data_IF_963273689246
#
_entry.id   IF_963273689246
#
_cell.length_a   1.000
_cell.length_b   1.000
_cell.length_c   1.000
_cell.angle_alpha   90.00
_cell.angle_beta   90.00
_cell.angle_gamma   90.00
#
_symmetry.space_group_name_H-M   'P 1'
#
loop_
_entity.id
_entity.type
_entity.pdbx_description
1 polymer ?
#
# COMPACT_ATOMS: atom_id res chain seq x y z
N UNK A 1 29.42 -40.44 -10.51
CA UNK A 1 30.55 -40.70 -11.34
C UNK A 1 30.43 -39.32 -13.15
N UNK A 2 31.25 -38.31 -12.51
CA UNK A 2 30.62 -37.13 -13.52
C UNK A 2 31.02 -37.76 -15.12
N UNK A 3 29.61 -37.23 -15.76
CA UNK A 3 30.21 -37.57 -16.93
C UNK A 3 30.30 -36.42 -18.00
N UNK A 4 31.25 -36.06 -18.49
CA UNK A 4 31.87 -34.55 -18.93
C UNK A 4 31.24 -35.38 -20.67
N UNK A 5 30.68 -34.02 -21.01
CA UNK A 5 31.04 -34.35 -22.67
C UNK A 5 32.20 -34.25 -23.21
N UNK A 6 32.02 -35.29 -24.28
CA UNK A 6 33.51 -35.50 -24.98
C UNK A 6 33.84 -33.97 -25.73
N UNK A 7 32.86 -32.96 -25.64
CA UNK A 7 33.38 -31.53 -26.10
C UNK A 7 34.32 -30.61 -25.33
N UNK A 8 33.98 -30.88 -24.18
CA UNK A 8 34.34 -29.99 -23.23
C UNK A 8 35.36 -30.36 -22.27
N UNK A 9 35.90 -32.07 -22.33
CA UNK A 9 37.37 -32.80 -22.35
C UNK A 9 38.14 -31.98 -23.40
N UNK A 10 37.74 -31.72 -24.12
CA UNK A 10 38.60 -31.28 -25.83
C UNK A 10 39.14 -29.80 -25.29
N UNK A 11 37.70 -29.33 -24.98
CA UNK A 11 38.27 -27.72 -24.64
C UNK A 11 39.18 -27.02 -23.67
N UNK A 12 38.69 -28.68 -22.45
CA UNK A 12 39.56 -28.57 -21.13
C UNK A 12 41.56 -29.01 -21.72
N UNK A 13 41.04 -29.83 -22.30
CA UNK A 13 42.56 -30.15 -23.25
C UNK A 13 43.55 -29.35 -23.91
N UNK A 14 42.74 -28.25 -24.94
CA UNK A 14 42.90 -27.15 -24.97
C UNK A 14 43.94 -25.83 -24.42
N UNK A 15 43.08 -25.83 -23.39
CA UNK A 15 42.42 -24.55 -22.60
C UNK A 15 44.09 -24.82 -21.22
N UNK A 16 44.16 -26.30 -21.64
CA UNK A 16 45.43 -26.70 -20.21
C UNK A 16 46.93 -26.37 -20.96
N UNK A 17 46.63 -26.04 -22.24
CA UNK A 17 48.34 -25.31 -23.14
C UNK A 17 48.45 -23.95 -22.69
N UNK A 18 47.61 -23.15 -22.25
CA UNK A 18 47.71 -21.88 -21.61
C UNK A 18 48.45 -21.68 -20.46
N UNK A 19 48.90 -23.13 -19.37
CA UNK A 19 49.20 -23.37 -18.09
C UNK A 19 48.29 -22.74 -16.99
N UNK A 20 48.41 -22.12 -15.97
CA UNK A 20 47.52 -21.19 -15.20
C UNK A 20 46.75 -20.02 -15.14
N UNK A 21 46.40 -19.90 -16.81
CA UNK A 21 45.61 -18.55 -17.30
C UNK A 21 44.24 -19.29 -17.36
N UNK A 22 44.11 -20.50 -17.77
CA UNK A 22 42.50 -21.00 -17.90
C UNK A 22 42.46 -21.91 -17.19
N UNK A 23 43.51 -22.37 -16.54
CA UNK A 23 42.79 -24.00 -15.83
C UNK A 23 44.06 -23.25 -14.35
N UNK A 24 43.64 -23.88 -13.35
CA UNK A 24 44.39 -23.53 -12.20
C UNK A 24 44.82 -24.65 -11.12
N UNK A 25 46.06 -24.73 -10.80
CA UNK A 25 46.68 -25.64 -10.30
C UNK A 25 45.64 -26.37 -9.59
N UNK A 26 44.33 -26.99 -9.19
CA UNK A 26 44.00 -27.85 -9.15
C UNK A 26 42.29 -28.75 -10.43
N UNK A 27 43.14 -28.26 -11.66
CA UNK A 27 42.32 -28.49 -12.17
C UNK A 27 41.15 -28.05 -12.69
N UNK A 28 40.45 -26.27 -12.07
CA UNK A 28 39.21 -25.98 -12.52
C UNK A 28 39.55 -24.97 -13.26
N UNK A 29 38.55 -25.13 -13.94
CA UNK A 29 37.90 -24.06 -15.36
C UNK A 29 37.54 -22.22 -14.90
N UNK A 30 39.21 -21.60 -14.94
CA UNK A 30 38.59 -20.45 -14.89
C UNK A 30 37.70 -19.32 -16.18
N UNK A 31 36.53 -20.06 -16.42
CA UNK A 31 35.14 -19.56 -16.71
C UNK A 31 35.24 -18.05 -17.35
N UNK A 32 35.42 -17.91 -16.62
CA UNK A 32 35.18 -15.99 -16.87
C UNK A 32 36.60 -15.39 -17.70
N UNK A 33 37.27 -15.97 -17.19
CA UNK A 33 38.94 -15.42 -17.85
C UNK A 33 38.73 -16.32 -19.38
N UNK A 34 38.37 -17.08 -19.32
CA UNK A 34 38.00 -17.84 -21.10
C UNK A 34 36.87 -17.30 -21.48
N UNK A 35 35.58 -16.66 -20.89
CA UNK A 35 34.75 -16.18 -21.56
C UNK A 35 35.66 -14.53 -21.88
N UNK A 36 35.46 -14.09 -21.16
CA UNK A 36 36.58 -12.26 -21.16
C UNK A 36 37.62 -12.41 -22.66
N UNK A 37 38.11 -13.06 -22.92
CA UNK A 37 39.38 -13.78 -23.79
C UNK A 37 39.27 -14.12 -24.94
N UNK A 38 37.73 -15.03 -24.90
CA UNK A 38 36.72 -14.63 -26.33
C UNK A 38 35.97 -13.86 -26.77
N UNK A 39 35.33 -13.33 -25.69
CA UNK A 39 34.38 -11.95 -26.37
C UNK A 39 35.38 -10.61 -26.52
N UNK A 40 36.85 -10.80 -26.51
CA UNK A 40 37.69 -9.63 -27.01
C UNK A 40 38.68 -10.71 -27.93
N UNK A 41 37.95 -11.60 -28.65
CA UNK A 41 38.86 -11.96 -29.84
C UNK A 41 40.23 -12.04 -29.43
N UNK A 42 40.80 -12.92 -28.66
CA UNK A 42 41.94 -13.10 -28.25
C UNK A 42 42.31 -13.82 -29.17
N UNK A 43 43.59 -13.43 -30.35
CA UNK A 43 43.78 -14.59 -31.52
C UNK A 43 45.21 -15.43 -30.79
N UNK A 44 45.34 -15.62 -29.74
CA UNK A 44 46.36 -16.83 -29.04
C UNK A 44 45.05 -18.24 -28.82
N UNK A 45 44.00 -17.79 -27.96
CA UNK A 45 43.36 -18.63 -27.31
C UNK A 45 41.78 -18.57 -28.71
N UNK A 46 41.60 -18.30 -29.74
CA UNK A 46 41.02 -18.41 -30.53
C UNK A 46 41.29 -19.72 -31.72
N UNK A 47 42.56 -19.16 -32.22
CA UNK A 47 43.60 -20.07 -32.89
C UNK A 47 43.72 -21.68 -32.60
N UNK A 48 44.39 -21.32 -30.92
CA UNK A 48 44.30 -23.12 -30.43
C UNK A 48 43.11 -23.60 -30.43
N UNK A 49 41.91 -23.03 -30.26
CA UNK A 49 40.88 -23.63 -29.90
C UNK A 49 39.93 -23.88 -31.23
N UNK A 50 40.13 -23.49 -32.75
CA UNK A 50 39.99 -23.28 -33.93
C UNK A 50 40.75 -24.73 -34.85
N UNK A 51 42.33 -24.94 -34.20
CA UNK A 51 43.20 -25.68 -34.25
C UNK A 51 42.26 -27.07 -33.91
N UNK A 52 41.75 -27.61 -32.75
CA UNK A 52 41.15 -28.41 -32.76
C UNK A 52 40.00 -29.16 -33.77
N UNK A 53 40.31 -30.03 -34.16
CA UNK A 53 38.98 -30.21 -35.34
C UNK A 53 37.71 -30.81 -35.03
N UNK A 54 37.26 -30.90 -33.56
CA UNK A 54 35.82 -31.43 -32.97
C UNK A 54 35.53 -30.39 -32.40
N UNK A 55 36.28 -28.95 -31.78
CA UNK A 55 36.26 -27.88 -32.14
C UNK A 55 35.82 -26.79 -33.07
N UNK A 56 36.59 -27.35 -34.04
CA UNK A 56 36.06 -26.89 -35.82
C UNK A 56 35.09 -27.19 -36.15
N UNK A 57 34.85 -28.73 -36.47
CA UNK A 57 33.72 -29.08 -36.88
C UNK A 57 32.26 -28.60 -36.31
N UNK A 58 32.35 -28.37 -35.18
CA UNK A 58 31.20 -28.07 -34.55
C UNK A 58 30.53 -26.71 -34.53
N UNK A 59 31.73 -25.97 -34.10
CA UNK A 59 31.48 -24.57 -33.98
C UNK A 59 31.90 -23.29 -35.43
N UNK A 60 32.47 -24.18 -36.22
CA UNK A 60 32.66 -23.36 -37.22
C UNK A 60 31.00 -23.16 -38.61
N UNK A 61 31.24 -22.49 -39.40
CA UNK A 61 29.96 -22.33 -40.48
C UNK A 61 30.80 -21.73 -41.57
N UNK A 62 30.74 -22.54 -42.84
CA UNK A 62 31.13 -22.08 -44.35
C UNK A 62 30.03 -21.02 -44.95
N UNK A 63 30.15 -20.35 -45.13
CA UNK A 63 29.77 -19.20 -45.73
C UNK A 63 30.19 -18.62 -46.80
N UNK A 64 29.86 -18.86 -48.35
CA UNK A 64 30.52 -18.71 -49.39
C UNK A 64 32.19 -19.52 -49.25
N UNK A 65 33.34 -18.33 -49.62
CA UNK A 65 34.48 -19.03 -49.27
C UNK A 65 35.34 -18.43 -48.26
N UNK A 66 34.62 -18.13 -46.80
CA UNK A 66 35.02 -17.72 -45.90
C UNK A 66 34.37 -18.35 -44.69
N UNK A 67 35.29 -18.54 -43.54
CA UNK A 67 34.66 -19.54 -42.74
C UNK A 67 34.51 -18.85 -41.38
N UNK A 68 33.21 -18.98 -40.54
CA UNK A 68 33.06 -17.80 -39.43
C UNK A 68 33.05 -19.09 -38.22
N UNK A 69 33.24 -18.45 -37.30
CA UNK A 69 33.28 -19.04 -35.84
C UNK A 69 32.02 -18.80 -35.23
N UNK A 70 31.20 -19.91 -34.64
CA UNK A 70 29.99 -19.64 -33.84
C UNK A 70 29.97 -19.05 -32.73
N UNK A 71 30.81 -18.38 -32.42
CA UNK A 71 31.61 -17.67 -31.16
C UNK A 71 30.20 -16.98 -29.81
N UNK A 72 29.03 -17.15 -30.35
CA UNK A 72 27.99 -17.18 -29.09
C UNK A 72 27.45 -18.39 -28.93
N UNK A 73 27.44 -19.26 -29.89
CA UNK A 73 27.10 -20.60 -29.40
C UNK A 73 28.19 -21.82 -28.28
N UNK A 74 29.14 -21.17 -28.74
CA UNK A 74 30.73 -21.29 -28.44
C UNK A 74 30.55 -21.19 -26.58
N UNK A 75 30.78 -19.78 -26.70
CA UNK A 75 30.33 -19.00 -25.06
C UNK A 75 29.27 -19.53 -24.25
N UNK A 76 28.33 -20.17 -24.79
CA UNK A 76 26.93 -20.74 -24.04
C UNK A 76 27.70 -22.30 -23.10
N UNK A 77 29.27 -23.03 -24.01
CA UNK A 77 29.34 -23.99 -23.24
C UNK A 77 30.04 -23.23 -22.09
N UNK A 78 30.19 -22.21 -21.45
CA UNK A 78 30.85 -22.34 -20.76
C UNK A 78 30.21 -21.53 -19.55
N UNK A 79 28.68 -20.82 -20.25
CA UNK A 79 27.88 -19.78 -19.13
C UNK A 79 27.20 -20.75 -18.35
N UNK A 80 26.71 -22.34 -19.39
CA UNK A 80 26.04 -22.84 -18.31
C UNK A 80 26.50 -23.77 -17.48
N UNK A 81 26.29 -23.05 -16.13
CA UNK A 81 26.62 -24.60 -14.71
C UNK A 81 25.88 -25.56 -14.58
N UNK A 82 26.14 -26.64 -14.68
CA UNK A 82 26.11 -28.12 -14.01
C UNK A 82 24.71 -28.54 -14.98
N UNK A 83 23.98 -28.06 -15.33
CA UNK A 83 22.61 -28.19 -16.03
C UNK A 83 22.04 -29.45 -17.00
N UNK A 84 23.45 -30.73 -17.59
CA UNK A 84 22.93 -32.15 -18.12
C UNK A 84 23.22 -32.86 -16.66
N UNK A 85 24.07 -33.02 -15.64
CA UNK A 85 23.53 -34.29 -14.32
C UNK A 85 22.45 -34.68 -14.09
N UNK A 86 21.29 -33.24 -14.07
CA UNK A 86 19.94 -34.32 -13.74
C UNK A 86 19.17 -33.64 -14.15
N UNK A 87 18.86 -32.91 -15.30
CA UNK A 87 17.60 -32.10 -15.60
C UNK A 87 16.82 -32.74 -17.04
N UNK A 88 15.94 -33.08 -16.61
CA UNK A 88 14.81 -33.64 -17.72
C UNK A 88 13.91 -32.43 -18.85
N UNK A 89 14.99 -31.43 -18.38
CA UNK A 89 15.11 -29.85 -19.01
C UNK A 89 15.33 -28.82 -18.97
N UNK A 90 15.35 -28.67 -20.50
CA UNK A 90 16.63 -27.34 -20.60
C UNK A 90 16.72 -26.36 -19.28
N UNK A 91 15.47 -26.01 -18.65
CA UNK A 91 15.09 -25.18 -17.73
C UNK A 91 15.71 -25.00 -16.68
N UNK A 92 16.17 -23.67 -16.25
CA UNK A 92 16.16 -23.79 -14.59
C UNK A 92 15.36 -23.83 -13.79
N UNK A 93 15.51 -24.38 -12.90
CA UNK A 93 14.26 -24.50 -11.43
C UNK A 93 13.48 -23.56 -11.17
N UNK A 94 12.73 -22.18 -11.88
CA UNK A 94 12.14 -21.28 -11.83
C UNK A 94 10.79 -21.20 -12.74
N UNK A 95 10.14 -21.10 -12.15
CA UNK A 95 8.84 -20.96 -13.03
C UNK A 95 8.55 -19.33 -13.94
N UNK A 96 8.39 -20.01 -15.41
CA UNK A 96 8.46 -18.20 -15.58
C UNK A 96 8.20 -18.55 -17.40
N UNK A 97 7.60 -17.57 -18.30
CA UNK A 97 7.46 -17.38 -19.55
C UNK A 97 9.35 -17.59 -20.23
N UNK A 98 8.69 -18.49 -21.50
CA UNK A 98 10.64 -18.53 -22.20
C UNK A 98 10.07 -18.45 -23.41
N UNK A 99 10.98 -18.00 -24.38
CA UNK A 99 11.04 -17.49 -25.81
C UNK A 99 12.12 -18.27 -26.17
N UNK A 100 12.35 -19.13 -27.34
CA UNK A 100 13.86 -19.72 -27.74
C UNK A 100 14.67 -20.07 -26.32
N UNK A 101 14.17 -20.80 -25.62
CA UNK A 101 15.14 -21.60 -24.47
C UNK A 101 15.75 -20.08 -23.66
N UNK A 102 15.71 -18.79 -23.35
CA UNK A 102 15.39 -17.64 -22.83
C UNK A 102 14.44 -17.24 -22.05
N UNK A 103 14.56 -16.85 -20.74
CA UNK A 103 13.46 -16.41 -19.79
C UNK A 103 13.30 -15.10 -20.31
N UNK A 104 11.57 -14.40 -20.38
CA UNK A 104 11.35 -13.17 -21.60
C UNK A 104 11.99 -11.96 -20.41
N UNK A 105 12.01 -12.48 -18.92
CA UNK A 105 12.80 -11.59 -18.29
C UNK A 105 14.33 -10.85 -18.65
N UNK A 106 14.33 -11.89 -19.54
CA UNK A 106 16.45 -11.84 -19.86
C UNK A 106 16.43 -11.10 -21.16
N UNK A 107 15.14 -11.13 -22.09
CA UNK A 107 15.16 -11.07 -23.62
C UNK A 107 14.20 -9.40 -23.91
N UNK A 108 15.65 -8.09 -24.34
CA UNK A 108 14.80 -6.77 -24.74
C UNK A 108 13.74 -6.88 -26.24
N UNK A 109 13.76 -7.96 -26.56
CA UNK A 109 12.95 -8.35 -28.02
C UNK A 109 11.75 -8.76 -27.63
N UNK A 110 11.43 -8.69 -26.33
CA UNK A 110 9.44 -9.55 -25.89
C UNK A 110 9.33 -7.84 -25.26
N UNK A 111 8.50 -6.99 -25.78
CA UNK A 111 7.61 -6.26 -24.89
C UNK A 111 6.32 -6.49 -24.38
N UNK A 112 6.12 -6.67 -23.74
CA UNK A 112 4.94 -7.30 -23.16
C UNK A 112 3.70 -5.73 -23.04
N UNK A 113 3.38 -5.67 -24.75
CA UNK A 113 2.63 -4.62 -25.04
C UNK A 113 1.09 -4.30 -24.75
N UNK A 114 0.69 -3.46 -23.60
CA UNK A 114 -0.73 -3.39 -23.21
C UNK A 114 -1.08 -2.52 -24.03
N UNK A 115 -2.57 -2.31 -24.97
CA UNK A 115 -3.49 -1.52 -25.30
C UNK A 115 -3.08 -0.14 -24.33
N UNK A 116 -3.34 0.84 -24.57
CA UNK A 116 -2.47 2.34 -23.85
C UNK A 116 -1.99 2.45 -22.48
N UNK A 117 -1.19 1.21 -21.87
CA UNK A 117 -0.07 1.83 -20.99
C UNK A 117 1.02 2.99 -20.44
N UNK A 118 1.13 3.37 -22.23
CA UNK A 118 1.78 4.59 -22.06
C UNK A 118 1.09 5.84 -22.95
N UNK A 119 0.22 6.07 -22.18
CA UNK A 119 -0.90 7.21 -22.99
C UNK A 119 -1.29 8.07 -21.23
N UNK A 120 -1.50 9.24 -21.61
CA UNK A 120 -2.58 9.63 -20.85
C UNK A 120 -3.81 10.26 -21.53
N UNK A 121 -4.56 9.57 -20.74
CA UNK A 121 -6.11 9.97 -21.33
C UNK A 121 -6.62 11.83 -20.60
N UNK A 122 -6.97 12.31 -21.59
CA UNK A 122 -7.38 14.11 -21.03
C UNK A 122 -8.71 13.54 -20.37
N UNK A 123 -9.27 12.41 -20.71
CA UNK A 123 -11.17 12.43 -20.31
C UNK A 123 -11.92 13.69 -19.96
N UNK A 124 -12.79 14.58 -20.80
CA UNK A 124 -13.35 15.64 -20.52
C UNK A 124 -14.38 15.07 -19.15
N UNK A 125 -14.52 15.62 -18.19
CA UNK A 125 -15.29 15.19 -17.03
C UNK A 125 -16.76 15.69 -16.88
N UNK A 126 -16.98 16.67 -17.49
CA UNK A 126 -18.25 17.31 -17.73
C UNK A 126 -18.90 17.55 -18.94
N UNK A 127 -20.44 17.01 -18.90
CA UNK A 127 -21.04 16.93 -20.37
C UNK A 127 -21.12 18.41 -20.94
N UNK A 128 -20.95 19.32 -19.48
CA UNK A 128 -21.12 20.88 -20.24
C UNK A 128 -20.07 21.11 -21.46
N UNK A 129 -19.02 20.82 -20.85
CA UNK A 129 -17.79 21.10 -21.99
C UNK A 129 -18.04 19.42 -23.53
N UNK A 130 -19.03 19.17 -23.07
CA UNK A 130 -19.07 18.15 -24.64
C UNK A 130 -19.95 18.48 -25.69
N UNK A 131 -19.73 18.45 -26.64
CA UNK A 131 -20.76 18.89 -28.31
C UNK A 131 -21.86 17.76 -27.99
N UNK A 132 -22.67 17.91 -27.52
CA UNK A 132 -24.14 16.87 -27.50
C UNK A 132 -24.10 15.85 -28.97
N UNK A 133 -24.07 16.56 -29.73
CA UNK A 133 -23.58 16.35 -31.38
C UNK A 133 -22.62 15.46 -31.37
N UNK A 134 -21.71 15.81 -30.91
CA UNK A 134 -20.46 14.86 -30.96
C UNK A 134 -20.05 13.94 -30.23
N UNK A 135 -20.50 13.65 -29.13
CA UNK A 135 -19.76 13.68 -28.02
C UNK A 135 -18.53 13.84 -27.27
N UNK A 136 -17.74 13.30 -26.22
CA UNK A 136 -16.94 13.52 -25.68
C UNK A 136 -15.54 13.45 -26.35
N UNK A 137 -14.75 14.10 -26.87
CA UNK A 137 -13.52 13.47 -27.49
C UNK A 137 -12.41 12.92 -26.19
N UNK A 138 -12.32 11.96 -26.59
CA UNK A 138 -11.55 10.90 -25.18
C UNK A 138 -10.32 10.60 -25.78
N UNK A 139 -9.32 11.73 -26.09
CA UNK A 139 -8.14 11.13 -27.13
C UNK A 139 -6.99 10.45 -26.20
N UNK A 140 -6.56 9.22 -25.92
CA UNK A 140 -5.57 8.56 -25.84
C UNK A 140 -4.50 9.23 -26.47
N UNK A 141 -3.69 10.33 -25.87
CA UNK A 141 -2.26 10.62 -25.93
C UNK A 141 -1.49 9.86 -25.23
N UNK A 142 -0.85 9.08 -26.73
CA UNK A 142 0.68 8.44 -26.25
C UNK A 142 1.60 9.23 -26.01
N UNK A 143 3.00 8.71 -25.07
CA UNK A 143 3.69 9.43 -24.54
C UNK A 143 4.87 9.88 -25.40
N UNK A 144 4.90 8.83 -26.58
CA UNK A 144 5.97 9.25 -27.70
C UNK A 144 5.60 9.95 -28.72
N UNK A 145 4.31 9.60 -29.05
CA UNK A 145 3.94 10.07 -30.26
C UNK A 145 3.60 11.22 -30.66
N UNK A 146 2.64 11.53 -28.72
CA UNK A 146 2.11 13.32 -28.66
C UNK A 146 2.82 13.39 -27.49
N UNK A 147 4.05 13.81 -27.27
CA UNK A 147 4.78 14.31 -26.11
C UNK A 147 4.81 15.79 -25.98
N UNK A 148 4.77 17.19 -27.23
CA UNK A 148 4.25 17.73 -27.29
C UNK A 148 3.00 18.17 -26.86
N UNK A 149 1.75 17.63 -26.97
CA UNK A 149 0.55 17.67 -26.81
C UNK A 149 0.35 17.18 -24.85
N UNK A 150 0.86 16.42 -24.58
CA UNK A 150 0.96 16.01 -23.23
C UNK A 150 1.72 17.28 -22.53
N UNK A 151 2.97 17.50 -22.84
CA UNK A 151 3.58 18.54 -22.14
C UNK A 151 3.10 19.96 -21.54
N UNK A 152 2.58 20.23 -22.82
CA UNK A 152 1.41 21.67 -23.24
C UNK A 152 0.26 21.47 -22.01
N UNK A 153 -0.27 19.64 -21.91
CA UNK A 153 -1.55 19.40 -21.23
C UNK A 153 -1.30 19.61 -19.56
N UNK A 154 0.18 19.56 -19.17
CA UNK A 154 0.62 19.04 -17.83
C UNK A 154 1.27 20.42 -17.67
N UNK A 155 1.85 21.54 -18.54
CA UNK A 155 2.35 22.87 -17.99
C UNK A 155 1.49 23.90 -17.23
N UNK A 156 2.04 24.50 -16.18
CA UNK A 156 1.43 24.91 -15.48
C UNK A 156 0.35 26.15 -15.86
N UNK A 157 -0.94 26.26 -15.56
CA UNK A 157 -2.04 27.06 -16.36
C UNK A 157 -2.01 28.28 -15.28
N UNK A 158 -2.40 28.97 -15.71
CA UNK A 158 -2.93 30.59 -14.77
C UNK A 158 -4.36 30.72 -14.36
N UNK A 159 -4.51 30.41 -12.90
CA UNK A 159 -5.44 30.45 -12.26
C UNK A 159 -6.35 31.45 -12.39
N UNK A 160 -7.48 31.30 -13.11
CA UNK A 160 -8.52 32.84 -13.91
C UNK A 160 -9.65 32.87 -13.10
N UNK A 161 -10.55 33.59 -12.84
CA UNK A 161 -11.66 33.70 -11.88
C UNK A 161 -11.73 33.57 -10.17
N UNK A 162 -10.37 34.14 -9.50
CA UNK A 162 -10.00 33.69 -8.54
C UNK A 162 -11.02 34.48 -7.38
N UNK A 163 -11.88 33.76 -6.43
CA UNK A 163 -12.37 34.28 -5.62
C UNK A 163 -12.62 34.01 -4.46
N UNK A 164 -12.30 34.74 -3.10
CA UNK A 164 -12.19 34.90 -1.61
C UNK A 164 -13.24 34.88 -0.83
N UNK A 165 -13.96 33.60 -0.51
CA UNK A 165 -15.06 34.02 0.70
C UNK A 165 -14.61 34.03 2.26
N UNK A 166 -15.26 34.69 2.53
CA UNK A 166 -15.22 34.98 3.95
C UNK A 166 -16.44 35.81 4.08
N UNK A 167 -16.62 36.24 6.02
CA UNK A 167 -17.32 36.43 6.90
C UNK A 167 -18.44 37.78 6.74
N UNK A 168 -17.82 38.25 5.16
CA UNK A 168 -17.85 39.79 5.02
C UNK A 168 -18.40 39.80 3.07
N UNK A 169 -18.40 38.13 3.03
CA UNK A 169 -18.66 38.18 1.51
C UNK A 169 -17.79 37.50 0.50
N UNK A 170 -17.88 37.91 -0.78
CA UNK A 170 -17.16 37.61 -2.13
C UNK A 170 -16.16 38.44 -2.43
N UNK A 171 -14.76 38.31 -2.55
CA UNK A 171 -13.99 39.51 -3.03
C UNK A 171 -12.72 38.60 -3.96
N UNK A 172 -11.86 39.40 -4.63
CA UNK A 172 -10.99 39.30 -5.36
C UNK A 172 -10.09 38.94 -4.83
N UNK A 173 -9.27 38.23 -5.13
CA UNK A 173 -8.33 37.52 -4.73
C UNK A 173 -6.99 37.32 -5.59
N UNK A 174 -5.73 38.11 -5.31
CA UNK A 174 -4.51 38.00 -5.74
C UNK A 174 -3.68 37.17 -5.00
N UNK A 175 -3.86 36.61 -4.21
CA UNK A 175 -2.46 35.68 -3.62
C UNK A 175 -3.16 34.51 -2.28
N UNK A 176 -2.60 33.52 -2.57
CA UNK A 176 -2.67 32.43 -1.12
C UNK A 176 -1.79 32.19 -0.69
N UNK A 177 -2.14 31.93 0.61
CA UNK A 177 -1.56 31.35 1.36
C UNK A 177 -1.30 29.75 1.81
N UNK A 178 -0.52 29.22 2.56
CA UNK A 178 -0.50 27.82 3.18
C UNK A 178 -2.04 27.35 4.16
N UNK A 179 -2.69 28.63 4.85
CA UNK A 179 -3.70 28.59 5.59
C UNK A 179 -4.76 28.56 5.01
N UNK A 180 -4.74 28.99 3.66
CA UNK A 180 -6.36 28.97 2.79
C UNK A 180 -6.66 27.58 2.44
N UNK A 181 -8.26 27.86 2.57
CA UNK A 181 -8.73 26.54 1.97
C UNK A 181 -8.97 26.78 0.42
N UNK A 182 -8.73 25.94 -0.26
CA UNK A 182 -8.68 26.49 -2.29
C UNK A 182 -9.79 25.04 -2.56
N UNK A 183 -10.74 25.88 -3.51
CA UNK A 183 -11.60 24.89 -4.00
C UNK A 183 -11.07 25.62 -5.86
N UNK A 184 -10.37 24.36 -6.55
CA UNK A 184 -10.06 24.36 -8.09
C UNK A 184 -11.19 23.94 -8.78
N UNK A 185 -11.61 24.63 -9.65
CA UNK A 185 -13.40 24.09 -10.85
C UNK A 185 -11.97 23.77 -12.37
N UNK A 186 -11.97 22.46 -12.66
CA UNK A 186 -11.67 21.98 -13.72
C UNK A 186 -11.15 20.79 -14.25
N UNK A 187 -11.27 20.27 -15.20
CA UNK A 187 -10.45 18.67 -14.90
C UNK A 187 -9.37 18.76 -14.13
N UNK A 188 -9.43 17.45 -12.82
CA UNK A 188 -8.37 17.45 -11.91
C UNK A 188 -7.35 16.84 -12.68
N UNK A 189 -6.59 16.00 -13.18
CA UNK A 189 -5.39 15.96 -14.22
C UNK A 189 -5.01 17.44 -13.70
N UNK A 190 -4.94 18.18 -15.12
CA UNK A 190 -4.67 19.73 -15.30
C UNK A 190 -4.22 19.99 -13.66
N UNK A 191 -5.21 19.91 -12.93
CA UNK A 191 -5.50 20.40 -11.80
C UNK A 191 -4.20 19.94 -10.50
N UNK A 192 -4.06 19.04 -10.30
CA UNK A 192 -3.27 18.08 -9.97
C UNK A 192 -1.82 18.93 -10.38
N UNK A 193 -1.29 18.66 -11.37
CA UNK A 193 -0.36 19.15 -12.34
C UNK A 193 0.19 20.83 -11.98
N UNK A 194 -1.02 21.38 -11.79
CA UNK A 194 -0.80 22.52 -11.40
C UNK A 194 -0.33 22.73 -10.25
N UNK A 195 -0.91 21.79 -9.08
CA UNK A 195 -0.90 22.02 -7.77
C UNK A 195 1.03 21.49 -7.43
N UNK A 196 1.33 20.59 -8.81
CA UNK A 196 2.66 20.22 -7.80
C UNK A 196 3.57 20.93 -7.66
N UNK A 197 3.59 22.10 -8.75
CA UNK A 197 4.93 23.39 -8.78
C UNK A 197 4.92 23.64 -6.70
N UNK A 198 3.90 23.94 -6.45
CA UNK A 198 3.71 23.78 -5.28
C UNK A 198 3.47 23.34 -3.68
N UNK A 199 3.18 21.94 -4.27
CA UNK A 199 2.80 21.20 -3.04
C UNK A 199 2.89 19.85 -2.90
N UNK A 200 4.20 19.46 -4.03
CA UNK A 200 4.99 18.34 -4.00
C UNK A 200 5.67 18.06 -2.96
N UNK A 201 5.59 17.38 -2.34
CA UNK A 201 5.62 16.78 -0.83
C UNK A 201 5.57 17.08 0.52
N UNK A 202 4.09 18.00 0.02
CA UNK A 202 3.25 18.56 1.46
C UNK A 202 1.91 18.35 1.64
N UNK A 203 1.12 17.56 1.32
CA UNK A 203 0.19 17.07 1.31
C UNK A 203 0.22 15.85 2.14
N UNK A 204 -0.29 15.80 3.13
CA UNK A 204 -0.72 14.65 4.05
C UNK A 204 -1.33 13.70 4.11
N UNK A 205 -2.69 14.41 3.70
CA UNK A 205 -3.82 13.41 3.36
C UNK A 205 -4.37 13.40 2.04
N UNK A 206 -4.67 12.69 1.00
CA UNK A 206 -5.61 12.65 0.42
C UNK A 206 -6.53 11.30 0.08
N UNK A 207 -7.55 11.80 -0.10
CA UNK A 207 -9.30 11.38 -0.04
C UNK A 207 -9.41 11.10 -1.39
N UNK A 208 -9.91 10.29 -2.11
CA UNK A 208 -10.40 10.27 -3.20
C UNK A 208 -11.50 9.27 -3.05
N UNK A 209 -12.81 10.01 -3.91
CA UNK A 209 -13.89 8.58 -4.52
C UNK A 209 -13.96 9.31 -6.00
N UNK A 210 -13.53 8.36 -6.26
CA UNK A 210 -13.19 7.98 -8.36
C UNK A 210 -14.64 7.71 -8.78
N UNK A 211 -14.81 7.74 -9.77
CA UNK A 211 -16.37 7.14 -10.54
C UNK A 211 -16.49 5.83 -10.57
N UNK A 212 -17.01 4.80 -9.59
CA UNK A 212 -16.72 3.86 -10.00
C UNK A 212 -16.64 2.38 -10.71
N UNK A 213 -15.89 2.36 -11.29
CA UNK A 213 -15.83 0.94 -12.42
C UNK A 213 -17.49 -0.63 -12.47
N UNK A 214 -18.32 -0.54 -13.15
CA UNK A 214 -19.32 -1.79 -13.09
C UNK A 214 -18.84 -2.39 -14.21
N UNK A 215 -19.07 -3.66 -14.13
CA UNK A 215 -19.09 -4.58 -14.93
C UNK A 215 -20.01 -4.55 -16.02
N UNK A 216 -21.16 -3.73 -15.69
CA UNK A 216 -22.97 -3.42 -16.12
C UNK A 216 -22.97 -2.38 -16.62
N UNK A 217 -22.91 -1.96 -18.03
CA UNK A 217 -23.19 -0.58 -18.39
C UNK A 217 -24.31 0.18 -17.57
N UNK A 218 -24.63 0.91 -16.63
CA UNK A 218 -25.48 1.57 -16.43
C UNK A 218 -26.65 2.13 -17.47
N UNK A 219 -27.87 2.59 -17.11
CA UNK A 219 -28.80 3.49 -17.88
C UNK A 219 -27.90 4.78 -17.37
N UNK A 220 -27.33 5.53 -17.83
CA UNK A 220 -27.20 6.67 -17.27
C UNK A 220 -27.25 7.15 -15.39
N UNK A 221 -26.13 7.00 -15.03
CA UNK A 221 -25.88 7.54 -13.65
C UNK A 221 -26.96 9.10 -13.32
N UNK A 222 -26.99 9.22 -12.34
CA UNK A 222 -27.73 10.44 -12.44
C UNK A 222 -26.38 11.89 -12.19
N UNK A 223 -25.46 11.17 -12.05
CA UNK A 223 -24.30 11.88 -12.00
C UNK A 223 -23.81 12.32 -13.60
N UNK A 224 -23.21 13.77 -14.09
CA UNK A 224 -23.12 13.91 -15.47
C UNK A 224 -21.63 13.28 -15.87
N UNK A 225 -21.08 12.16 -15.42
CA UNK A 225 -19.46 11.87 -16.06
C UNK A 225 -20.17 10.71 -16.89
N UNK A 226 -18.88 10.30 -17.77
CA UNK A 226 -19.12 9.06 -18.61
C UNK A 226 -18.81 7.28 -17.62
N UNK A 227 -19.86 7.12 -16.94
CA UNK A 227 -19.61 5.59 -16.22
C UNK A 227 -19.39 4.50 -16.98
N UNK A 228 -19.29 4.74 -18.13
CA UNK A 228 -19.12 3.36 -19.13
C UNK A 228 -18.07 3.22 -19.30
N UNK A 229 -16.87 3.80 -18.77
CA UNK A 229 -15.49 3.50 -18.69
C UNK A 229 -14.93 1.92 -19.44
N UNK A 230 -14.69 1.34 -20.65
CA UNK A 230 -13.62 0.35 -20.59
C UNK A 230 -12.42 0.07 -19.30
N UNK A 231 -12.92 -1.09 -18.55
CA UNK A 231 -11.83 -1.28 -17.47
C UNK A 231 -10.38 -0.65 -18.34
N UNK A 232 -9.82 -0.78 -19.56
CA UNK A 232 -8.13 -0.60 -19.76
C UNK A 232 -8.12 1.05 -19.78
N UNK A 233 -9.51 1.88 -19.95
CA UNK A 233 -9.94 3.29 -20.25
C UNK A 233 -10.17 3.51 -18.65
N UNK A 234 -10.81 3.20 -18.00
CA UNK A 234 -10.35 3.44 -16.24
C UNK A 234 -9.28 3.42 -15.34
N UNK A 235 -8.69 2.24 -15.56
CA UNK A 235 -7.38 2.00 -15.51
C UNK A 235 -6.27 3.39 -15.58
N UNK A 236 -6.55 3.77 -17.00
CA UNK A 236 -5.72 4.54 -17.54
C UNK A 236 -6.13 5.79 -16.77
N UNK A 237 -7.16 6.17 -17.23
CA UNK A 237 -7.85 7.60 -16.47
C UNK A 237 -7.16 7.59 -14.94
N UNK A 238 -7.40 6.89 -13.95
CA UNK A 238 -6.97 6.49 -12.47
C UNK A 238 -5.32 6.93 -12.19
N UNK A 239 -4.81 6.03 -12.82
CA UNK A 239 -3.38 5.78 -13.16
C UNK A 239 -2.77 7.27 -13.52
N UNK A 240 -2.86 7.84 -14.37
CA UNK A 240 -2.52 9.27 -14.58
C UNK A 240 -2.50 10.06 -13.21
N UNK A 241 -3.87 10.03 -12.48
CA UNK A 241 -3.66 11.16 -11.30
C UNK A 241 -3.57 10.41 -9.98
N UNK A 242 -3.05 9.10 -9.99
CA UNK A 242 -2.47 8.40 -8.73
C UNK A 242 -1.33 8.47 -9.08
N UNK A 243 0.04 8.80 -10.03
CA UNK A 243 1.11 9.08 -10.68
C UNK A 243 1.36 10.39 -9.60
N UNK A 244 0.72 11.30 -10.07
CA UNK A 244 0.33 12.92 -9.88
C UNK A 244 0.19 12.51 -8.08
N UNK A 245 -0.75 12.18 -7.35
CA UNK A 245 -0.85 12.07 -6.14
C UNK A 245 0.53 11.69 -5.03
N UNK A 246 1.10 10.65 -5.77
CA UNK A 246 1.92 9.86 -5.20
C UNK A 246 3.18 11.30 -5.14
N UNK A 247 3.36 12.31 -6.37
CA UNK A 247 4.66 13.37 -5.97
C UNK A 247 4.34 14.70 -5.07
N UNK A 248 2.70 14.47 -4.74
CA UNK A 248 2.18 15.63 -3.84
C UNK A 248 2.16 14.97 -2.29
N UNK A 249 2.17 13.95 -1.86
CA UNK A 249 2.24 13.79 -0.47
C UNK A 249 3.37 13.47 0.09
N UNK A 250 3.65 13.72 1.23
CA UNK A 250 4.70 14.12 2.33
C UNK A 250 5.36 12.25 2.10
N UNK A 251 6.36 12.35 2.95
CA UNK A 251 6.80 11.51 3.43
C UNK A 251 5.78 11.27 4.77
N UNK A 252 5.80 9.41 4.86
CA UNK A 252 4.40 9.23 5.27
C UNK A 252 2.93 9.72 4.91
N UNK A 253 2.57 10.20 4.05
CA UNK A 253 1.82 11.13 3.68
C UNK A 253 0.88 9.71 3.50
N UNK A 254 -0.78 9.83 3.62
CA UNK A 254 -1.86 8.92 3.68
C UNK A 254 -2.56 9.34 2.10
N UNK A 255 -3.01 8.14 1.21
CA UNK A 255 -3.98 8.56 0.38
C UNK A 255 -4.68 7.13 0.58
N UNK A 256 -6.09 7.76 0.99
CA UNK A 256 -7.25 6.60 0.82
C UNK A 256 -7.96 6.84 0.00
N UNK A 257 -8.62 5.51 -0.72
CA UNK A 257 -9.24 5.78 -2.18
C UNK A 257 -10.81 4.80 -2.12
N UNK A 258 -11.67 5.04 -2.40
CA UNK A 258 -13.31 4.45 -1.81
C UNK A 258 -13.30 4.21 -3.42
N UNK A 259 -13.83 2.54 -3.38
CA UNK A 259 -14.37 1.77 -4.13
C UNK A 259 -15.57 0.60 -4.45
N UNK A 260 -16.36 0.36 -5.61
CA UNK A 260 -16.82 -0.16 -5.23
C UNK A 260 -16.81 -1.90 -5.53
N UNK A 261 -17.59 -3.31 -5.70
CA UNK A 261 -16.88 -4.49 -5.69
C UNK A 261 -16.44 -4.69 -6.67
N UNK A 262 -17.01 -4.26 -8.23
CA UNK A 262 -16.67 -4.79 -9.69
C UNK A 262 -15.54 -4.10 -9.79
N UNK A 263 -14.76 -2.87 -9.49
CA UNK A 263 -13.51 -2.13 -9.17
C UNK A 263 -12.25 -2.63 -8.29
N UNK A 264 -12.26 -3.21 -6.88
CA UNK A 264 -11.27 -2.99 -5.84
C UNK A 264 -10.25 -3.72 -6.29
N UNK A 265 -10.71 -5.05 -7.29
CA UNK A 265 -9.05 -5.99 -7.12
C UNK A 265 -8.23 -5.04 -8.03
N UNK A 266 -8.97 -4.38 -8.83
CA UNK A 266 -7.86 -3.92 -10.15
C UNK A 266 -7.50 -2.55 -9.41
N UNK A 267 -8.31 -1.65 -8.61
CA UNK A 267 -7.52 -0.26 -8.34
C UNK A 267 -6.39 -0.83 -7.44
N UNK A 268 -6.62 -2.08 -6.49
CA UNK A 268 -5.77 -2.57 -5.42
C UNK A 268 -4.54 -2.82 -6.19
N UNK A 269 -4.42 -3.58 -7.52
CA UNK A 269 -3.04 -3.90 -7.94
C UNK A 269 -2.65 -2.96 -8.80
N UNK A 270 -3.26 -1.98 -9.16
CA UNK A 270 -2.63 -0.30 -9.77
C UNK A 270 -2.18 0.13 -8.64
N UNK A 271 -3.02 0.52 -7.38
CA UNK A 271 -2.36 1.39 -6.39
C UNK A 271 -0.91 0.62 -5.60
N UNK A 272 -0.80 -1.25 -5.81
CA UNK A 272 0.36 -1.63 -5.55
C UNK A 272 1.44 -1.29 -6.54
N UNK A 273 1.05 -1.02 -7.75
CA UNK A 273 1.99 -0.47 -8.95
C UNK A 273 2.69 0.61 -8.43
N UNK A 274 1.52 1.66 -8.15
CA UNK A 274 2.02 3.20 -7.88
C UNK A 274 2.83 3.42 -6.67
N UNK A 275 1.72 2.90 -5.64
CA UNK A 275 2.51 3.37 -4.24
C UNK A 275 3.58 2.36 -3.73
N UNK A 276 3.31 1.12 -4.31
CA UNK A 276 4.34 0.02 -3.56
C UNK A 276 3.79 -0.64 -2.83
N UNK A 277 3.47 -2.09 -2.67
CA UNK A 277 3.07 -3.03 -2.24
C UNK A 277 3.18 -3.22 -0.80
N UNK A 278 5.07 -2.82 -0.59
CA UNK A 278 5.28 -2.86 0.63
C UNK A 278 4.59 -1.33 1.85
N UNK A 279 3.32 -0.30 1.27
CA UNK A 279 3.33 0.63 1.34
C UNK A 279 1.99 0.61 1.52
N UNK A 280 0.83 -0.67 1.63
CA UNK A 280 -0.38 -0.77 1.65
C UNK A 280 -0.38 -0.76 3.18
N UNK A 281 -1.28 -0.22 3.41
CA UNK A 281 -2.00 -0.29 5.00
C UNK A 281 -3.09 -1.10 5.02
N UNK A 282 -3.83 -0.64 5.03
CA UNK A 282 -5.42 -1.70 5.25
C UNK A 282 -5.88 -1.34 3.80
N UNK A 283 -7.19 -2.34 3.41
CA UNK A 283 -8.56 -2.21 3.07
C UNK A 283 -9.76 -2.13 4.15
N UNK A 284 -10.41 -0.97 4.08
CA UNK A 284 -11.44 -0.57 5.12
C UNK A 284 -12.64 -1.56 4.31
N UNK A 285 -13.65 -1.91 5.32
CA UNK A 285 -14.79 -1.78 4.76
C UNK A 285 -15.81 -0.67 5.35
N UNK A 286 -16.79 -0.34 4.84
CA UNK A 286 -17.83 0.37 4.80
C UNK A 286 -19.05 0.04 4.40
N UNK A 287 -19.90 0.07 5.12
CA UNK A 287 -21.30 -0.75 5.54
C UNK A 287 -22.17 0.87 5.22
N UNK A 288 -22.48 1.40 3.78
CA UNK A 288 -22.81 2.20 3.85
C UNK A 288 -24.69 2.66 3.46
N UNK A 289 -24.70 1.10 3.50
CA UNK A 289 -26.47 0.83 3.68
C UNK A 289 -26.29 -0.29 4.66
N UNK A 290 -28.17 0.55 5.40
CA UNK A 290 -28.23 -1.00 6.17
C UNK A 290 -29.79 -1.71 5.24
N UNK A 291 -30.26 -0.94 4.27
CA UNK A 291 -31.29 -1.79 3.54
C UNK A 291 -30.36 -2.16 2.36
N UNK A 292 -29.07 -3.05 2.20
CA UNK A 292 -29.10 -3.39 0.79
C UNK A 292 -29.91 -3.92 0.00
N UNK A 293 -29.72 -4.20 -0.86
CA UNK A 293 -30.88 -4.14 -2.14
C UNK A 293 -31.11 -6.18 -2.25
N UNK A 294 -32.61 -6.31 -2.13
CA UNK A 294 -32.51 -7.91 -1.85
C UNK A 294 -32.66 -8.47 -2.88
N UNK A 295 -32.92 -8.40 -4.38
CA UNK A 295 -32.65 -8.56 -5.45
C UNK A 295 -31.69 -9.79 -5.82
N UNK A 296 -30.55 -9.77 -5.31
CA UNK A 296 -29.28 -10.68 -4.92
C UNK A 296 -30.03 -12.03 -4.42
N UNK A 297 -30.51 -13.36 -4.95
CA UNK A 297 -30.59 -14.58 -4.10
C UNK A 297 -29.72 -15.07 -3.55
N UNK A 298 -28.10 -14.86 -3.57
CA UNK A 298 -26.97 -15.52 -3.14
C UNK A 298 -26.54 -14.44 -2.08
N UNK A 299 -26.16 -13.46 -2.13
CA UNK A 299 -26.09 -12.57 -1.09
C UNK A 299 -26.37 -10.67 -1.68
N UNK A 300 -26.07 -10.26 -0.39
CA UNK A 300 -26.88 -8.87 -0.26
C UNK A 300 -25.37 -8.12 -0.35
N UNK A 301 -25.49 -6.95 -1.36
CA UNK A 301 -23.93 -6.21 -1.26
C UNK A 301 -24.60 -4.99 -0.34
N UNK A 302 -23.28 -4.40 0.63
CA UNK A 302 -24.24 -3.05 1.60
C UNK A 302 -22.99 -3.00 1.61
N UNK A 303 -21.87 -2.91 1.35
CA UNK A 303 -20.01 -2.51 1.87
C UNK A 303 -19.66 -2.03 0.95
N UNK A 304 -18.95 -0.62 0.82
CA UNK A 304 -17.88 -0.33 -0.18
C UNK A 304 -16.37 -0.68 0.41
N UNK A 305 -15.51 -0.20 -0.20
CA UNK A 305 -14.36 -0.95 -0.26
C UNK A 305 -13.50 0.93 0.41
N UNK A 306 -12.37 1.01 1.11
CA UNK A 306 -10.91 2.16 1.01
C UNK A 306 -10.04 1.24 0.97
N UNK A 307 -9.37 1.90 -0.19
CA UNK A 307 -7.99 1.13 0.11
C UNK A 307 -7.06 1.93 0.81
N UNK A 308 -6.25 1.96 1.59
CA UNK A 308 -5.22 2.53 2.22
C UNK A 308 -3.56 2.79 1.89
N UNK A 309 -3.02 3.34 1.37
CA UNK A 309 -1.60 3.19 1.68
C UNK A 309 -0.98 4.49 2.38
N UNK A 310 0.26 4.44 2.75
CA UNK A 310 0.96 4.91 3.28
C UNK A 310 2.25 5.80 2.69
N UNK A 311 3.41 6.24 2.58
CA UNK A 311 4.21 6.96 1.41
C UNK A 311 5.86 6.57 3.02
N UNK A 312 6.32 5.55 2.24
CA UNK A 312 7.77 4.89 3.07
C UNK A 312 6.69 4.39 4.46
N UNK A 313 5.86 3.60 4.63
CA UNK A 313 5.07 3.33 5.66
C UNK A 313 5.82 2.88 7.09
N UNK A 314 5.65 3.64 7.85
CA UNK A 314 6.53 3.58 9.37
C UNK A 314 5.78 2.66 10.61
N UNK A 315 5.58 2.11 10.68
CA UNK A 315 4.87 0.62 12.14
C UNK A 315 5.04 1.77 13.14
N UNK A 316 6.08 2.68 13.63
CA UNK A 316 6.29 3.58 14.80
C UNK A 316 5.51 5.00 14.71
N UNK A 317 4.60 4.96 13.55
CA UNK A 317 3.53 5.90 13.66
C UNK A 317 2.06 5.23 13.11
N UNK A 318 1.45 6.44 14.96
CA UNK A 318 0.12 5.16 14.93
C UNK A 318 -1.29 5.87 14.26
N UNK A 319 -1.71 4.93 13.36
CA UNK A 319 -3.04 6.19 12.95
C UNK A 319 -4.08 5.83 14.38
N UNK A 320 -4.58 6.69 14.46
CA UNK A 320 -6.00 6.94 15.56
C UNK A 320 -7.20 6.73 15.18
N UNK A 321 -7.63 6.17 15.21
CA UNK A 321 -9.62 6.12 15.01
C UNK A 321 -9.87 6.25 15.91
N UNK A 322 -10.25 5.93 17.17
CA UNK A 322 -11.23 6.09 18.25
C UNK A 322 -9.93 5.90 19.56
N UNK A 323 -10.66 7.22 20.59
CA UNK A 323 -10.51 7.20 21.88
C UNK A 323 -11.29 5.79 22.32
N UNK A 324 -10.11 5.06 23.25
CA UNK A 324 -10.67 3.97 23.92
C UNK A 324 -11.74 4.31 24.90
N UNK A 325 -13.17 3.79 24.94
CA UNK A 325 -14.62 3.94 26.26
C UNK A 325 -13.52 3.95 27.76
N UNK A 326 -13.26 4.93 28.16
CA UNK A 326 -13.14 5.22 29.30
C UNK A 326 -13.93 3.99 31.08
N UNK A 327 -13.88 2.94 30.11
CA UNK A 327 -14.61 1.69 31.10
C UNK A 327 -13.48 1.30 31.74
N UNK A 328 -13.36 0.58 32.98
CA UNK A 328 -12.69 -0.08 33.85
C UNK A 328 -12.63 -1.63 33.05
N UNK A 329 -11.49 -2.01 33.28
CA UNK A 329 -10.99 -3.25 32.73
C UNK A 329 -10.63 -4.36 33.43
N UNK A 330 -10.16 -5.25 33.92
CA UNK A 330 -9.79 -6.54 34.37
C UNK A 330 -8.61 -6.54 34.43
N UNK A 331 -8.18 -6.45 35.63
CA UNK A 331 -6.44 -6.39 35.98
C UNK A 331 -6.46 -8.35 36.35
N UNK A 332 -7.18 -9.25 36.12
CA UNK A 332 -6.64 -10.23 36.18
C UNK A 332 -7.25 -11.01 35.09
N UNK A 333 -6.37 -12.46 34.85
CA UNK A 333 -6.06 -13.03 33.64
C UNK A 333 -6.45 -14.14 33.77
N UNK A 334 -7.43 -15.47 33.73
CA UNK A 334 -6.99 -16.59 34.33
C UNK A 334 -5.85 -17.37 33.47
N UNK A 335 -5.38 -17.10 32.41
CA UNK A 335 -4.36 -17.67 32.13
C UNK A 335 -3.09 -17.35 32.49
N UNK A 336 -2.99 -16.48 33.32
CA UNK A 336 -1.47 -16.31 33.39
C UNK A 336 -1.59 -16.44 34.86
N UNK A 337 -0.04 -16.77 35.30
CA UNK A 337 0.12 -17.44 36.19
C UNK A 337 0.12 -17.07 37.53
N UNK A 338 -0.43 -17.28 39.03
CA UNK A 338 -0.73 -16.72 40.16
C UNK A 338 1.44 -15.99 40.83
N UNK A 339 0.67 -14.42 41.10
CA UNK A 339 1.48 -14.05 41.12
C UNK A 339 1.30 -13.22 42.55
N UNK A 340 2.35 -11.92 43.29
CA UNK A 340 1.83 -11.16 44.63
C UNK A 340 2.18 -10.39 43.98
N UNK A 341 0.88 -8.64 44.06
CA UNK A 341 1.38 -7.45 43.87
C UNK A 341 0.69 -6.57 45.16
N UNK A 342 1.62 -5.71 45.18
CA UNK A 342 1.63 -4.81 46.66
C UNK A 342 0.95 -3.66 46.05
N UNK A 343 -0.26 -3.27 46.64
CA UNK A 343 -1.04 -1.79 46.25
C UNK A 343 -0.18 -0.75 47.38
N UNK A 344 -0.40 0.16 47.27
CA UNK A 344 -0.14 1.59 48.53
C UNK A 344 -1.10 2.09 49.17
N UNK A 345 -1.29 2.00 50.11
CA UNK A 345 -2.59 3.02 50.97
C UNK A 345 -2.75 3.90 49.85
N UNK A 346 -4.07 3.86 49.83
CA UNK A 346 -4.95 4.96 48.56
C UNK A 346 -5.08 4.48 47.23
N UNK A 347 -4.13 3.39 47.07
CA UNK A 347 -3.86 2.94 45.70
C UNK A 347 -5.59 2.43 44.83
N UNK A 348 -6.13 1.70 45.73
CA UNK A 348 -7.29 0.97 45.10
C UNK A 348 -8.72 1.36 45.80
N UNK A 349 -9.33 1.73 44.83
CA UNK A 349 -10.81 2.10 45.73
C UNK A 349 -11.86 1.47 45.43
N UNK A 350 -12.54 0.43 46.68
CA UNK A 350 -13.17 -0.07 47.15
C UNK A 350 -15.16 0.63 46.74
N UNK A 351 -15.83 -0.51 46.34
CA UNK A 351 -17.26 -0.15 46.17
C UNK A 351 -17.85 -1.35 46.64
N UNK A 352 -17.22 -1.80 48.47
CA UNK A 352 -17.63 -2.89 49.24
C UNK A 352 -18.00 -1.72 49.91
N UNK A 353 -18.33 -1.71 51.22
CA UNK A 353 -18.67 -1.76 52.66
C UNK A 353 -16.84 -1.40 53.65
N UNK A 354 -17.31 -0.06 53.93
CA UNK A 354 -15.64 0.24 55.05
C UNK A 354 -16.00 -0.51 55.94
N UNK A 355 -14.23 -0.91 56.25
CA UNK A 355 -14.42 -1.93 57.46
C UNK A 355 -12.95 -2.70 57.41
N UNK A 356 -12.45 -4.34 58.52
CA UNK A 356 -11.54 -4.88 58.13
C UNK A 356 -12.34 -6.10 57.55
N UNK A 357 -10.89 -6.49 56.51
CA UNK A 357 -11.12 -7.61 55.76
C UNK A 357 -9.89 -8.26 56.16
N UNK A 358 -9.72 -9.45 56.57
CA UNK A 358 -9.03 -10.60 57.19
C UNK A 358 -7.91 -11.46 55.81
N UNK A 359 -6.72 -11.34 56.55
CA UNK A 359 -5.91 -11.96 55.35
C UNK A 359 -6.86 -13.52 55.33
N UNK A 360 -6.69 -13.62 53.80
CA UNK A 360 -7.59 -15.71 53.67
C UNK A 360 -7.33 -15.05 52.13
N UNK A 361 -8.52 -16.41 51.72
CA UNK A 361 -8.85 -16.36 50.57
C UNK A 361 -10.31 -16.08 50.04
N UNK A 362 -10.10 -14.85 48.74
CA UNK A 362 -11.40 -14.82 48.41
C UNK A 362 -11.44 -15.47 47.14
N UNK A 363 -12.53 -15.01 46.40
CA UNK A 363 -13.09 -15.35 45.10
C UNK A 363 -12.24 -15.48 44.21
N UNK A 364 -11.64 -14.05 43.78
CA UNK A 364 -10.73 -14.03 43.11
C UNK A 364 -8.86 -13.68 43.26
N UNK A 365 -8.48 -13.37 44.48
CA UNK A 365 -7.52 -13.24 44.55
C UNK A 365 -7.34 -14.05 46.62
N UNK A 366 -6.39 -14.05 46.77
CA UNK A 366 -5.91 -14.09 48.16
C UNK A 366 -5.16 -12.80 48.93
N UNK A 367 -5.67 -12.46 49.93
CA UNK A 367 -5.13 -11.65 50.77
C UNK A 367 -3.90 -11.83 51.52
N UNK A 368 -2.84 -11.43 51.21
CA UNK A 368 -1.84 -11.55 51.94
C UNK A 368 -1.35 -10.89 53.33
N UNK A 369 -2.25 -9.96 53.55
CA UNK A 369 -2.13 -9.20 54.68
C UNK A 369 -3.75 -8.91 55.30
N UNK A 370 -4.14 -8.00 56.35
CA UNK A 370 -5.13 -7.58 56.37
C UNK A 370 -5.40 -6.45 55.91
N UNK A 371 -6.55 -6.21 55.40
CA UNK A 371 -7.36 -5.17 54.87
C UNK A 371 -7.85 -4.42 55.53
N UNK A 372 -7.43 -2.89 55.51
CA UNK A 372 -8.56 -1.64 56.04
C UNK A 372 -9.01 -0.61 55.34
N UNK A 373 -10.50 -1.06 54.75
CA UNK A 373 -11.15 -0.21 53.71
C UNK A 373 -11.63 0.86 54.58
N UNK A 374 -11.42 2.25 54.33
CA UNK A 374 -11.70 3.56 54.96
C UNK A 374 -11.90 4.75 53.75
N UNK A 375 -13.17 5.15 54.17
CA UNK A 375 -13.64 6.18 53.10
C UNK A 375 -13.37 5.79 51.64
N UNK A 376 -13.67 4.33 51.69
CA UNK A 376 -14.12 3.67 50.06
C UNK A 376 -12.15 3.35 49.14
N UNK A 377 -11.34 3.33 50.49
CA UNK A 377 -9.93 2.82 49.70
C UNK A 377 -9.16 2.60 50.80
N UNK A 378 -8.41 1.89 50.14
CA UNK A 378 -7.26 0.98 50.96
C UNK A 378 -6.43 2.25 52.24
N UNK A 379 -7.19 2.02 53.46
CA UNK A 379 -6.01 2.65 54.34
C UNK A 379 -4.82 2.07 54.82
N UNK A 380 -4.49 0.91 54.61
CA UNK A 380 -2.87 0.90 54.67
C UNK A 380 -2.63 -0.04 53.03
N UNK A 381 -1.30 -0.60 53.04
CA UNK A 381 -0.65 -1.28 52.44
C UNK A 381 -0.85 -2.80 52.18
N UNK A 382 -1.81 -2.82 51.25
CA UNK A 382 -2.24 -4.63 50.88
C UNK A 382 -1.57 -4.95 49.53
N UNK A 383 -1.06 -6.59 49.59
CA UNK A 383 -0.43 -7.87 49.28
C UNK A 383 -1.75 -8.76 48.60
N UNK A 384 -2.20 -8.69 47.26
CA UNK A 384 -2.50 -9.25 46.73
C UNK A 384 -2.51 -10.55 46.03
N UNK A 385 -2.64 -11.79 46.16
CA UNK A 385 -2.12 -12.99 44.86
C UNK A 385 -2.98 -13.30 43.74
N UNK A 386 -3.14 -12.97 42.91
CA UNK A 386 -3.74 -13.56 41.62
C UNK A 386 -3.14 -13.61 40.46
N UNK A 387 -3.86 -14.00 39.66
CA UNK A 387 -3.66 -14.32 38.06
C UNK A 387 -3.55 -12.75 37.38
N UNK A 388 -2.37 -11.90 37.98
CA UNK A 388 -2.47 -10.81 37.60
C UNK A 388 -1.46 -10.96 35.83
N UNK A 389 -2.37 -9.46 35.28
CA UNK A 389 -2.10 -9.12 33.72
C UNK A 389 -0.45 -7.92 34.30
N UNK A 390 -0.12 -7.78 34.63
CA UNK A 390 0.71 -6.56 34.98
C UNK A 390 1.82 -6.98 35.60
N UNK A 391 2.75 -6.70 35.54
CA UNK A 391 4.14 -6.95 36.67
C UNK A 391 4.16 -5.68 37.61
N UNK A 392 4.86 -5.91 38.98
CA UNK A 392 4.91 -5.04 39.75
C UNK A 392 5.56 -3.60 39.36
N UNK A 393 6.51 -3.37 38.32
CA UNK A 393 6.48 -1.75 37.91
C UNK A 393 5.51 -1.24 36.72
N UNK A 394 4.70 -1.72 36.54
CA UNK A 394 3.57 -1.40 35.39
C UNK A 394 2.52 -0.95 36.09
N UNK A 395 2.23 -1.93 37.26
CA UNK A 395 1.14 -1.54 38.51
C UNK A 395 1.87 0.05 39.17
N UNK A 396 2.90 0.11 39.31
CA UNK A 396 3.94 1.35 39.81
C UNK A 396 3.62 2.63 38.96
N UNK A 397 4.07 2.23 37.95
CA UNK A 397 4.33 3.29 36.88
C UNK A 397 2.33 4.02 36.54
N UNK A 398 1.49 2.64 36.70
CA UNK A 398 0.23 3.26 36.24
C UNK A 398 -0.75 3.84 37.59
N UNK A 399 -0.32 3.62 38.61
CA UNK A 399 -0.18 4.34 39.99
C UNK A 399 0.28 5.76 39.98
N UNK A 400 1.46 6.28 39.46
CA UNK A 400 1.99 7.13 39.46
C UNK A 400 1.42 8.15 38.18
N UNK A 401 0.87 7.46 37.06
CA UNK A 401 -0.15 8.12 35.94
C UNK A 401 -1.45 8.64 36.88
N UNK A 402 -1.54 8.28 38.37
CA UNK A 402 -2.73 8.04 38.37
C UNK A 402 -4.49 7.68 38.06
N UNK A 403 -4.08 6.22 37.64
CA UNK A 403 -4.94 5.10 36.85
C UNK A 403 -5.51 4.73 38.18
N UNK A 404 -6.64 4.64 37.96
CA UNK A 404 -7.96 4.00 39.02
C UNK A 404 -7.80 2.58 39.30
N UNK A 405 -7.47 2.40 40.05
CA UNK A 405 -7.68 1.11 40.75
C UNK A 405 -9.17 0.70 41.36
N UNK A 406 -9.84 -0.66 41.19
CA UNK A 406 -11.45 -0.46 41.72
C UNK A 406 -11.62 -2.18 41.89
N UNK A 407 -12.34 -2.51 43.49
CA UNK A 407 -12.35 -3.27 43.64
C UNK A 407 -14.85 -3.28 44.05
N UNK A 408 -15.06 -3.75 42.82
CA UNK A 408 -16.78 -3.35 43.16
C UNK A 408 -17.58 -4.08 43.76
N UNK A 409 -16.94 -5.69 44.54
CA UNK A 409 -17.54 -6.97 45.00
C UNK A 409 -16.81 -7.09 46.00
N UNK A 410 -17.24 -8.37 47.07
CA UNK A 410 -16.43 -8.92 47.65
C UNK A 410 -16.00 -9.99 47.18
N UNK A 411 -15.80 -10.20 45.95
CA UNK A 411 -15.42 -11.20 45.04
C UNK A 411 -13.90 -10.71 44.84
N UNK A 412 -13.24 -9.88 45.49
CA UNK A 412 -12.05 -9.08 45.06
C UNK A 412 -11.54 -9.10 43.74
N UNK A 413 -12.63 -8.91 42.85
CA UNK A 413 -12.22 -9.00 41.38
C UNK A 413 -11.66 -7.82 40.81
N UNK A 414 -10.22 -7.13 41.14
CA UNK A 414 -9.81 -5.94 40.78
C UNK A 414 -9.10 -5.58 39.63
N UNK A 415 -9.91 -4.11 39.09
CA UNK A 415 -9.97 -3.79 37.81
C UNK A 415 -9.14 -2.62 37.70
N UNK A 416 -8.73 -2.02 36.87
CA UNK A 416 -8.57 -0.61 36.47
C UNK A 416 -9.09 0.10 35.18
N UNK A 417 -8.74 1.42 35.68
CA UNK A 417 -9.30 2.66 34.33
C UNK A 417 -8.58 3.59 34.27
N UNK A 418 -7.86 3.89 33.48
CA UNK A 418 -7.08 5.08 33.11
C UNK A 418 -7.63 6.10 33.20
N UNK A 419 -6.59 6.90 33.77
CA UNK A 419 -7.47 8.68 33.86
C UNK A 419 -7.34 9.57 32.51
N UNK A 420 -6.56 8.63 31.42
CA UNK A 420 -6.67 9.07 30.23
C UNK A 420 -6.99 8.07 29.11
N UNK A 421 -7.82 8.46 28.31
CA UNK A 421 -8.40 7.70 27.22
C UNK A 421 -7.23 6.57 26.21
N UNK A 422 -6.87 5.60 26.63
CA UNK A 422 -5.88 5.04 25.40
C UNK A 422 -6.64 5.17 23.88
N UNK A 423 -5.61 5.44 22.58
CA UNK A 423 -6.06 5.95 21.50
C UNK A 423 -5.98 4.17 20.79
N UNK A 424 -7.20 3.86 19.66
CA UNK A 424 -7.17 2.53 19.16
C UNK A 424 -7.04 2.76 17.73
N UNK A 425 -6.39 2.36 17.12
CA UNK A 425 -6.19 1.91 15.50
C UNK A 425 -7.83 1.85 15.03
N UNK A 426 -7.73 2.58 13.48
CA UNK A 426 -8.79 2.21 13.27
C UNK A 426 -9.41 1.21 13.19
N UNK A 427 -10.63 0.99 13.13
CA UNK A 427 -11.14 -0.46 12.77
C UNK A 427 -11.34 -0.82 10.99
N UNK A 428 -11.23 -2.29 10.97
CA UNK A 428 -11.37 -2.31 9.43
C UNK A 428 -12.88 -2.28 9.15
N UNK A 429 -13.38 -2.46 10.07
CA UNK A 429 -15.31 -2.62 9.55
C UNK A 429 -15.90 -0.90 10.08
N UNK A 430 -16.17 -0.53 9.33
CA UNK A 430 -16.70 1.08 9.38
C UNK A 430 -18.17 0.73 9.36
N UNK A 431 -18.87 0.94 9.96
CA UNK A 431 -20.96 1.06 10.14
C UNK A 431 -21.12 2.91 10.42
N UNK A 432 -21.94 2.82 9.46
CA UNK A 432 -22.83 4.54 9.86
C UNK A 432 -22.85 4.65 11.20
N UNK A 433 -23.70 3.47 11.70
CA UNK A 433 -23.80 3.84 13.63
C UNK A 433 -22.45 4.07 14.40
N UNK A 434 -21.67 3.62 13.87
CA UNK A 434 -20.05 3.94 14.71
C UNK A 434 -19.67 5.38 14.03
N UNK A 435 -20.01 6.18 12.81
CA UNK A 435 -19.40 7.04 12.41
C UNK A 435 -20.36 8.22 13.06
N UNK A 436 -21.81 7.85 13.26
CA UNK A 436 -23.02 9.52 13.84
C UNK A 436 -22.45 9.36 15.09
N UNK A 437 -22.54 8.24 16.25
CA UNK A 437 -22.13 8.10 17.37
C UNK A 437 -20.72 8.87 17.92
N UNK A 438 -20.02 8.25 17.40
CA UNK A 438 -18.43 8.41 17.55
C UNK A 438 -18.16 10.11 16.96
N UNK A 439 -18.31 10.14 16.10
CA UNK A 439 -17.63 11.70 15.54
C UNK A 439 -19.12 12.50 15.01
N UNK A 440 -20.25 12.62 15.30
CA UNK A 440 -21.34 13.47 14.98
C UNK A 440 -21.35 13.47 13.69
N UNK A 441 -20.49 12.61 12.53
CA UNK A 441 -20.48 13.11 11.37
C UNK A 441 -21.89 12.85 10.14
N UNK A 442 -22.27 13.86 9.63
CA UNK A 442 -23.72 14.04 8.79
C UNK A 442 -23.35 12.94 7.26
N UNK A 443 -24.40 12.21 6.90
CA UNK A 443 -24.94 11.90 5.88
C UNK A 443 -24.46 12.53 4.52
N UNK A 444 -24.49 12.05 3.15
CA UNK A 444 -24.68 12.90 1.99
C UNK A 444 -26.29 13.69 1.85
N UNK A 445 -27.18 13.32 2.89
CA UNK A 445 -27.49 13.92 2.66
C UNK A 445 -27.95 15.30 3.45
N UNK A 446 -26.74 15.31 4.30
CA UNK A 446 -26.56 16.24 5.07
C UNK A 446 -25.82 17.54 4.83
N UNK A 447 -24.73 16.90 3.57
CA UNK A 447 -23.88 17.49 3.08
C UNK A 447 -25.11 18.00 1.86
N UNK A 448 -25.73 17.68 0.72
CA UNK A 448 -26.66 18.16 0.20
C UNK A 448 -27.25 19.31 0.63
N UNK A 449 -27.95 19.04 1.64
CA UNK A 449 -28.59 20.59 2.48
C UNK A 449 -27.72 21.50 2.93
N UNK A 450 -26.69 21.00 3.28
CA UNK A 450 -25.40 22.05 3.57
C UNK A 450 -25.25 23.32 2.73
N UNK A 451 -24.95 22.01 1.40
CA UNK A 451 -24.43 23.09 -0.06
C UNK A 451 -25.96 24.06 -0.12
N UNK A 452 -26.66 23.56 -0.58
CA UNK A 452 -27.95 24.13 -0.12
C UNK A 452 -28.31 25.53 0.74
N UNK A 453 -27.93 25.39 1.62
CA UNK A 453 -27.78 26.20 2.65
C UNK A 453 -26.65 27.26 2.16
N UNK A 454 -25.30 26.86 2.08
CA UNK A 454 -24.05 27.50 1.53
C UNK A 454 -24.29 28.73 0.15
N UNK A 455 -25.21 27.34 -0.81
CA UNK A 455 -26.15 28.41 -1.94
C UNK A 455 -26.76 29.70 -2.12
N UNK A 456 -28.03 29.67 -0.80
CA UNK A 456 -28.64 30.26 0.17
C UNK A 456 -28.17 31.48 0.68
N UNK A 457 -26.58 31.70 0.73
CA UNK A 457 -25.62 32.62 1.66
C UNK A 457 -24.66 33.17 0.42
N UNK A 458 -24.46 32.43 -0.63
CA UNK A 458 -23.35 32.99 -1.85
C UNK A 458 -24.35 33.04 -2.64
N UNK A 459 -25.29 33.79 -3.06
CA UNK A 459 -26.20 34.08 -4.58
C UNK A 459 -25.61 33.82 -5.53
N UNK A 460 -24.62 32.77 -6.33
CA UNK A 460 -24.12 32.91 -7.59
C UNK A 460 -25.74 33.05 -8.54
N UNK A 461 -26.39 33.74 -9.40
CA UNK A 461 -27.08 34.32 -9.91
C UNK A 461 -27.59 32.79 -10.98
N UNK A 462 -28.58 31.80 -10.24
CA UNK A 462 -28.83 31.23 -12.08
C UNK A 462 -28.74 31.58 -12.88
N UNK A 463 -27.80 30.86 -13.84
CA UNK A 463 -27.70 31.52 -15.26
C UNK A 463 -28.55 30.05 -15.60
N UNK A 464 -29.79 30.38 -16.02
CA UNK A 464 -30.54 29.80 -17.04
C UNK A 464 -29.13 29.00 -18.13
N UNK A 465 -29.88 27.80 -18.63
CA UNK A 465 -29.14 26.67 -19.27
C UNK A 465 -28.99 27.47 -20.53
#
# INVERSE_FOLDING_TARGET
>A
MQVESKIMEQVKSVLSGFGNKYIDSNGALKRNKVIEDLDHYDKSLMTTLLANQQIHDQYTEKVADTEFFKLNQFLDVFAYKKFWEDSFTKYANRIGLTSDSKFLNDSTDVVLDFPYKDTVLKAGMSKEDVDKDVGADEPFLNETLAHSEISELFEPKVLVNTKRYDKNGEHEATNFTNDDNLILKGNNLIALHNLKRKYSGKVKLIYLDPPYYFDKSKPSDSFLYNSNFKLSSWLTFLKNRLDICKELLTDHGVIVVSIGEDGQAYLKILMDEVFGHSNFVETFLWRNTDNADSLSTKARSGIEYLHAYEINKDSSIRWIGKESENGDAPLLNNGNGLTEKTFPAGSIQFKIPDGSYHKGRYPSVDLMNDLTVQNSLNANTVTLKGHFKWGQDTINNEIQKGTNFIIKTKKFSIRFQRKNASVMAPEKWIDNRYLSKIFGVGTNEDASSHMKKWDSTLAIPNRSL
#
